data_IF_196076376870
#
_entry.id   IF_196076376870
#
_cell.length_a   1.000
_cell.length_b   1.000
_cell.length_c   1.000
_cell.angle_alpha   90.00
_cell.angle_beta   90.00
_cell.angle_gamma   90.00
#
_symmetry.space_group_name_H-M   'P 1'
#
loop_
_entity.id
_entity.type
_entity.pdbx_description
1 polymer ?
#
# COMPACT_ATOMS: atom_id res chain seq x y z
N UNK A 1 22.42 -7.68 -14.77
CA UNK A 1 21.43 -8.85 -14.00
C UNK A 1 20.70 -7.78 -12.92
N UNK A 2 19.13 -7.37 -13.25
CA UNK A 2 18.65 -6.67 -12.34
C UNK A 2 18.52 -8.46 -11.10
N UNK A 3 18.73 -8.88 -10.57
CA UNK A 3 18.47 -10.17 -9.55
C UNK A 3 17.64 -9.09 -8.46
N UNK A 4 17.22 -8.06 -8.41
CA UNK A 4 16.29 -7.35 -7.49
C UNK A 4 14.52 -7.31 -7.75
N UNK A 5 14.85 -7.84 -8.81
CA UNK A 5 12.93 -7.60 -9.13
C UNK A 5 12.18 -8.66 -8.41
N UNK A 6 12.07 -8.35 -6.93
CA UNK A 6 11.17 -9.36 -6.63
C UNK A 6 9.81 -8.69 -6.30
N UNK A 7 9.20 -9.26 -6.29
CA UNK A 7 7.52 -8.22 -6.85
C UNK A 7 6.48 -8.62 -5.73
N UNK A 8 6.54 -7.88 -4.37
CA UNK A 8 5.31 -7.60 -3.30
C UNK A 8 4.67 -6.23 -3.67
N UNK A 9 3.21 -6.77 -4.19
CA UNK A 9 2.11 -6.37 -3.96
C UNK A 9 1.97 -4.94 -3.08
N UNK A 10 1.55 -3.83 -3.29
CA UNK A 10 1.53 -2.94 -2.13
C UNK A 10 0.42 -3.47 -1.01
N UNK A 11 1.02 -4.72 -0.42
CA UNK A 11 -0.08 -5.46 0.82
C UNK A 11 0.91 -5.38 2.04
N UNK A 12 0.12 -5.39 3.11
CA UNK A 12 0.74 -5.15 4.80
C UNK A 12 1.30 -6.93 4.82
N UNK A 13 3.24 -6.58 5.01
CA UNK A 13 3.59 -7.73 5.54
C UNK A 13 3.21 -7.83 7.22
N UNK A 14 2.84 -9.01 7.36
CA UNK A 14 2.59 -9.43 8.74
C UNK A 14 3.84 -9.58 9.47
N UNK A 15 4.19 -9.48 10.65
CA UNK A 15 5.58 -9.74 11.65
C UNK A 15 5.78 -11.40 11.63
N UNK A 16 4.25 -12.51 11.47
CA UNK A 16 4.16 -13.73 12.02
C UNK A 16 4.31 -14.43 10.46
N UNK A 17 4.27 -14.32 9.12
CA UNK A 17 4.54 -15.06 7.73
C UNK A 17 6.09 -14.85 7.64
N UNK A 18 6.49 -15.88 6.82
CA UNK A 18 8.44 -15.55 6.47
C UNK A 18 9.15 -14.50 6.24
N UNK A 19 10.15 -14.95 6.12
CA UNK A 19 11.07 -13.73 6.40
C UNK A 19 11.47 -13.51 4.69
N UNK A 20 10.89 -12.19 4.34
CA UNK A 20 10.20 -11.72 3.10
C UNK A 20 11.68 -10.59 2.80
N UNK A 21 12.95 -10.37 2.06
CA UNK A 21 14.09 -9.77 2.20
C UNK A 21 13.25 -8.36 1.61
N UNK A 22 11.90 -8.25 1.34
CA UNK A 22 11.82 -6.85 0.82
C UNK A 22 11.35 -6.37 1.47
N UNK A 23 11.31 -6.64 3.19
CA UNK A 23 10.79 -6.39 4.35
C UNK A 23 11.61 -5.11 4.78
N UNK A 24 10.50 -3.72 4.82
CA UNK A 24 11.34 -2.87 6.15
C UNK A 24 12.43 -3.55 6.74
N UNK A 25 13.61 -3.10 7.54
CA UNK A 25 14.31 -3.36 8.70
C UNK A 25 13.76 -2.79 9.90
N UNK A 26 13.21 -3.04 11.23
CA UNK A 26 12.53 -2.28 12.09
C UNK A 26 13.79 -2.31 13.44
N UNK A 27 13.93 -1.36 13.95
CA UNK A 27 14.32 -1.26 14.99
C UNK A 27 13.67 -2.08 16.54
N UNK A 28 14.46 -2.10 17.56
CA UNK A 28 13.54 -2.53 19.01
C UNK A 28 12.28 -1.70 18.80
N UNK A 29 12.05 -0.21 18.84
CA UNK A 29 11.38 0.37 18.90
C UNK A 29 10.22 0.59 17.99
N UNK A 30 10.13 -0.30 16.71
CA UNK A 30 9.64 -0.32 15.55
C UNK A 30 9.54 0.80 14.37
N UNK A 31 10.96 1.64 14.93
CA UNK A 31 10.90 2.48 13.47
C UNK A 31 11.86 2.05 12.51
N UNK A 32 11.68 2.24 10.94
CA UNK A 32 12.65 2.03 10.22
C UNK A 32 14.05 2.44 10.66
N UNK A 33 15.00 1.24 10.29
CA UNK A 33 16.32 1.74 9.92
C UNK A 33 16.76 1.86 8.55
N UNK A 34 17.54 2.89 8.23
CA UNK A 34 17.86 2.96 6.90
C UNK A 34 18.71 2.52 6.50
N UNK A 35 18.97 2.18 5.33
CA UNK A 35 20.10 1.23 4.63
C UNK A 35 21.41 2.20 4.31
N UNK A 36 22.59 0.98 4.61
CA UNK A 36 23.70 2.76 4.40
C UNK A 36 23.93 4.11 3.38
N UNK A 37 23.90 4.94 4.45
CA UNK A 37 23.55 5.99 2.91
C UNK A 37 22.16 6.59 2.76
N UNK A 38 21.79 5.81 3.11
CA UNK A 38 20.13 6.23 2.83
C UNK A 38 19.46 7.43 3.73
N UNK A 39 19.50 8.67 3.43
CA UNK A 39 18.40 9.75 4.05
C UNK A 39 16.95 10.01 4.41
N UNK A 40 16.87 10.12 6.01
CA UNK A 40 15.36 10.03 6.31
C UNK A 40 15.09 11.33 6.10
N UNK A 41 14.15 11.56 4.92
CA UNK A 41 13.64 13.25 4.71
C UNK A 41 12.51 13.64 5.43
N UNK A 42 11.83 12.39 6.12
CA UNK A 42 10.44 12.81 6.85
C UNK A 42 9.59 11.95 7.54
N UNK A 43 8.59 12.16 8.55
CA UNK A 43 7.55 11.09 8.77
C UNK A 43 6.24 11.76 9.12
N UNK A 44 5.26 10.87 9.27
CA UNK A 44 3.97 11.77 9.29
C UNK A 44 3.61 10.40 10.02
N UNK A 45 2.09 10.58 10.27
CA UNK A 45 1.14 9.36 10.71
C UNK A 45 -0.15 9.70 10.14
N UNK A 46 -0.74 8.92 9.56
CA UNK A 46 -1.52 8.88 8.08
C UNK A 46 -2.02 7.58 8.62
N UNK A 47 -3.63 7.44 7.85
CA UNK A 47 -4.23 6.55 7.61
C UNK A 47 -3.54 5.59 6.35
N UNK A 48 -3.79 4.09 6.28
CA UNK A 48 -3.43 3.77 5.00
C UNK A 48 -4.01 3.03 4.90
N UNK A 49 -4.54 2.50 3.19
CA UNK A 49 -5.32 1.53 2.70
C UNK A 49 -4.37 0.91 1.60
N UNK A 50 -4.71 -0.09 0.57
CA UNK A 50 -3.90 -0.28 -0.61
C UNK A 50 -4.97 -0.59 -1.40
N UNK A 51 -5.07 -0.12 -2.64
CA UNK A 51 -6.36 -0.15 -3.81
C UNK A 51 -5.63 -0.83 -4.99
N UNK A 52 -6.21 -1.68 -5.81
CA UNK A 52 -5.98 -1.82 -7.18
C UNK A 52 -7.33 -1.01 -7.91
N UNK A 53 -6.71 -0.38 -9.39
CA UNK A 53 -6.98 0.24 -9.51
C UNK A 53 -7.41 -0.36 -11.25
N UNK A 54 -8.39 -0.72 -11.67
CA UNK A 54 -8.95 -1.17 -12.68
C UNK A 54 -9.20 -0.10 -13.86
N UNK A 55 -9.13 -0.24 -15.20
CA UNK A 55 -10.22 0.60 -16.09
C UNK A 55 -11.21 1.31 -15.28
N UNK A 56 -12.01 0.26 -14.82
CA UNK A 56 -13.63 0.81 -14.53
C UNK A 56 -13.63 0.74 -13.25
N UNK A 57 -12.96 0.60 -12.45
CA UNK A 57 -13.05 0.03 -10.68
C UNK A 57 -11.94 0.56 -10.08
N UNK A 58 -12.35 0.94 -8.76
CA UNK A 58 -11.77 1.68 -7.94
C UNK A 58 -11.73 0.14 -6.99
N UNK A 59 -10.79 -0.69 -6.23
CA UNK A 59 -11.02 -1.88 -5.59
C UNK A 59 -10.34 -1.20 -3.92
N UNK A 60 -10.97 -1.20 -2.71
CA UNK A 60 -9.88 -0.73 -1.94
C UNK A 60 -10.06 -2.39 -0.99
N UNK A 61 -8.87 -2.71 -1.83
CA UNK A 61 -8.28 -4.24 -1.04
C UNK A 61 -8.37 -4.16 0.46
N UNK A 62 -7.61 -3.81 1.10
CA UNK A 62 -7.21 -3.54 2.69
C UNK A 62 -7.31 -2.38 2.97
N UNK A 63 -7.30 -2.10 4.48
CA UNK A 63 -6.87 -0.80 5.02
C UNK A 63 -6.58 -1.35 6.54
N UNK A 64 -5.31 -0.14 6.92
CA UNK A 64 -5.00 -0.46 8.25
C UNK A 64 -5.92 0.64 9.39
N UNK A 65 -6.38 -0.42 10.86
CA UNK A 65 -7.43 -0.10 11.81
C UNK A 65 -6.82 1.07 11.87
N UNK A 66 -5.28 1.33 12.24
CA UNK A 66 -5.81 2.37 12.98
C UNK A 66 -4.18 3.22 12.11
N UNK A 67 -3.75 4.85 12.03
CA UNK A 67 -3.02 5.48 11.38
C UNK A 67 -1.65 5.00 11.62
N UNK A 68 -1.01 4.49 10.96
CA UNK A 68 0.01 3.67 10.87
C UNK A 68 1.56 5.79 10.74
N UNK A 69 2.73 4.86 10.91
CA UNK A 69 3.74 5.89 10.87
C UNK A 69 4.29 5.80 9.59
N UNK A 70 4.35 7.01 8.65
CA UNK A 70 5.00 6.72 7.45
C UNK A 70 6.03 7.76 7.75
N UNK A 71 7.45 7.01 7.02
CA UNK A 71 8.85 6.94 6.94
C UNK A 71 9.14 7.35 5.67
N UNK A 72 9.73 8.42 5.39
CA UNK A 72 9.51 9.10 3.95
C UNK A 72 11.50 9.14 3.95
N UNK A 73 12.14 8.20 3.01
CA UNK A 73 13.83 8.36 2.35
C UNK A 73 13.82 8.90 1.08
N UNK A 74 15.01 8.91 1.18
CA UNK A 74 15.28 9.63 -0.50
C UNK A 74 15.04 8.07 -1.34
N UNK A 75 14.77 6.61 -1.02
CA UNK A 75 15.29 5.64 -1.35
C UNK A 75 13.44 5.32 -1.50
N UNK A 76 12.77 5.15 -0.70
CA UNK A 76 11.88 5.00 -0.23
C UNK A 76 11.03 5.19 0.58
N UNK A 77 9.71 4.62 0.62
CA UNK A 77 8.61 5.00 1.70
C UNK A 77 8.12 4.02 2.42
N UNK A 78 8.37 3.33 3.67
CA UNK A 78 7.77 2.82 4.85
C UNK A 78 6.97 3.20 5.57
N UNK A 79 5.57 2.25 5.99
CA UNK A 79 4.78 2.26 6.67
C UNK A 79 4.72 1.59 7.79
N UNK A 80 4.52 1.69 9.23
CA UNK A 80 4.58 0.82 10.43
C UNK A 80 3.28 0.99 11.48
N UNK A 81 2.48 0.08 11.35
CA UNK A 81 1.03 0.26 11.90
C UNK A 81 1.23 -0.72 13.04
N UNK A 82 1.63 -0.03 14.23
CA UNK A 82 1.41 -0.75 16.24
C UNK A 82 -0.28 -0.71 16.46
N UNK A 83 -0.60 -2.09 17.00
CA UNK A 83 -1.86 -2.31 17.09
C UNK A 83 -2.62 -3.08 16.33
N UNK A 84 -2.40 -3.52 15.05
CA UNK A 84 -2.93 -3.82 13.85
C UNK A 84 -3.47 -5.62 14.10
N UNK A 85 -4.46 -5.66 14.57
CA UNK A 85 -5.47 -6.71 14.19
C UNK A 85 -5.79 -7.05 12.81
N UNK A 86 -4.62 -7.45 11.56
CA UNK A 86 -5.26 -7.56 10.36
C UNK A 86 -6.03 -8.98 10.72
N UNK A 87 -7.63 -8.93 10.37
CA UNK A 87 -8.45 -10.05 10.12
C UNK A 87 -7.87 -11.10 9.21
N UNK A 88 -7.49 -12.36 9.53
CA UNK A 88 -6.86 -13.09 8.66
C UNK A 88 -8.24 -14.12 8.20
N UNK A 89 -8.76 -13.69 6.60
CA UNK A 89 -9.00 -14.29 5.49
C UNK A 89 -8.05 -15.43 5.63
N UNK A 90 -9.13 -16.66 6.60
CA UNK A 90 -8.84 -18.01 6.83
C UNK A 90 -8.76 -18.77 5.44
N UNK A 91 -7.78 -18.82 5.41
CA UNK A 91 -7.69 -20.18 4.20
C UNK A 91 -7.68 -21.44 5.18
N UNK A 92 -9.07 -21.87 4.79
CA UNK A 92 -9.58 -23.32 5.35
C UNK A 92 -8.53 -24.31 4.88
N UNK A 93 -7.24 -24.76 5.22
CA UNK A 93 -7.32 -26.10 5.55
C UNK A 93 -6.00 -26.56 6.34
N UNK A 94 -6.03 -27.73 7.34
CA UNK A 94 -5.14 -27.77 8.12
C UNK A 94 -5.65 -28.40 9.69
N UNK A 95 -6.16 -29.36 9.45
CA UNK A 95 -6.58 -30.69 10.60
C UNK A 95 -5.33 -31.41 10.82
N UNK A 96 -4.60 -31.28 11.79
CA UNK A 96 -3.81 -32.02 13.35
C UNK A 96 -2.90 -31.57 13.72
N UNK A 97 -3.63 -31.71 14.90
CA UNK A 97 -2.28 -31.94 15.94
C UNK A 97 -1.77 -30.57 16.88
N UNK A 98 -2.77 -30.59 17.80
CA UNK A 98 -2.38 -30.54 18.92
C UNK A 98 -1.05 -30.53 19.94
N UNK A 99 0.28 -30.13 19.80
CA UNK A 99 0.55 -29.61 21.63
C UNK A 99 1.86 -28.67 22.00
N UNK A 100 1.78 -27.98 22.53
CA UNK A 100 2.83 -27.02 22.42
C UNK A 100 3.97 -26.31 21.93
N UNK A 101 2.92 -24.63 21.61
CA UNK A 101 3.70 -23.84 21.69
C UNK A 101 3.23 -22.32 22.16
N UNK A 102 3.71 -22.05 23.16
CA UNK A 102 2.86 -20.33 23.42
C UNK A 102 2.43 -19.40 22.77
N UNK A 103 1.44 -18.72 22.73
CA UNK A 103 1.15 -17.55 21.85
C UNK A 103 1.80 -16.44 22.29
N UNK A 104 3.21 -16.35 21.59
CA UNK A 104 4.08 -14.96 22.02
C UNK A 104 2.65 -14.20 21.28
N UNK A 105 2.67 -12.83 22.01
CA UNK A 105 1.73 -12.18 20.88
C UNK A 105 2.49 -10.92 20.61
N UNK A 106 2.29 -11.01 19.25
CA UNK A 106 3.32 -10.85 18.46
C UNK A 106 2.61 -10.38 17.10
N UNK A 107 1.40 -10.81 17.27
CA UNK A 107 0.00 -10.89 15.99
C UNK A 107 -0.34 -9.16 15.73
N UNK A 108 0.75 -7.82 16.44
CA UNK A 108 0.26 -6.46 16.41
C UNK A 108 0.69 -5.79 15.50
N UNK A 109 1.87 -5.80 14.75
CA UNK A 109 2.77 -5.14 14.49
C UNK A 109 2.14 -5.62 12.37
N UNK A 110 2.30 -4.51 11.73
CA UNK A 110 1.93 -4.37 10.38
C UNK A 110 3.07 -3.43 9.27
N UNK A 111 3.52 -4.06 8.57
CA UNK A 111 4.67 -2.61 7.97
C UNK A 111 4.92 -3.42 6.71
N UNK A 112 5.38 -1.89 5.69
CA UNK A 112 5.38 -2.34 4.52
C UNK A 112 6.13 -0.83 3.67
N UNK A 113 6.25 -1.19 2.39
CA UNK A 113 7.23 -0.45 2.12
C UNK A 113 7.07 -0.32 0.16
N UNK A 114 7.64 0.96 0.09
CA UNK A 114 7.36 1.22 -1.57
C UNK A 114 8.76 1.97 -2.05
N UNK A 115 9.32 1.11 -2.71
CA UNK A 115 10.89 1.89 -3.24
C UNK A 115 10.57 2.49 -4.78
N UNK A 116 11.59 3.65 -4.80
CA UNK A 116 11.26 4.86 -5.42
C UNK A 116 11.37 4.46 -7.18
N UNK A 117 12.04 2.99 -7.19
CA UNK A 117 11.85 2.65 -9.07
C UNK A 117 10.44 2.35 -9.15
N UNK A 118 9.46 2.18 -8.10
CA UNK A 118 8.03 1.44 -8.64
C UNK A 118 7.04 2.63 -9.11
N UNK A 119 7.14 3.67 -8.31
CA UNK A 119 5.47 4.04 -8.93
C UNK A 119 5.71 5.17 -9.89
N UNK A 120 4.54 5.02 -10.55
CA UNK A 120 3.85 5.35 -11.89
C UNK A 120 3.26 6.46 -12.15
N UNK A 121 2.76 6.96 -11.17
CA UNK A 121 2.03 8.29 -10.70
C UNK A 121 1.45 8.40 -9.37
N UNK A 122 1.40 9.33 -8.78
CA UNK A 122 1.06 10.25 -8.27
C UNK A 122 -0.60 10.22 -8.54
N UNK A 123 -1.83 9.89 -7.83
CA UNK A 123 -3.12 10.97 -7.53
C UNK A 123 -3.27 11.46 -6.12
N UNK A 124 -3.66 12.80 -6.55
CA UNK A 124 -4.17 13.24 -5.30
C UNK A 124 -5.76 13.71 -5.03
N UNK A 125 -6.54 13.30 -4.41
CA UNK A 125 -7.68 13.84 -4.65
C UNK A 125 -8.56 14.71 -2.56
N UNK A 126 -9.20 15.48 -2.98
CA UNK A 126 -9.58 15.75 -1.50
C UNK A 126 -10.77 14.44 -1.67
N UNK A 127 -10.86 14.17 0.12
CA UNK A 127 -12.31 13.32 0.28
C UNK A 127 -12.98 13.49 1.24
N UNK A 128 -13.26 15.29 1.46
CA UNK A 128 -14.40 15.99 2.25
C UNK A 128 -13.79 16.01 3.54
N UNK A 129 -14.29 17.33 4.41
CA UNK A 129 -14.30 17.22 5.86
C UNK A 129 -12.56 18.06 6.05
N UNK A 130 -11.76 18.40 5.39
CA UNK A 130 -10.46 18.96 4.98
C UNK A 130 -9.36 18.07 5.05
N UNK A 131 -9.65 16.42 4.52
CA UNK A 131 -8.94 15.76 4.27
C UNK A 131 -8.95 15.36 2.84
N UNK A 132 -7.67 14.80 2.62
CA UNK A 132 -7.17 14.46 1.41
C UNK A 132 -6.33 13.04 1.02
N UNK A 133 -6.50 12.45 0.01
CA UNK A 133 -6.09 11.28 -0.38
C UNK A 133 -4.81 11.57 -1.55
N UNK A 134 -3.49 11.07 -0.58
CA UNK A 134 -2.70 10.63 -2.03
C UNK A 134 -2.42 8.83 -2.13
N UNK A 135 -2.89 8.63 -3.41
CA UNK A 135 -2.79 7.87 -4.01
C UNK A 135 -1.00 7.47 -4.47
N UNK A 136 -0.26 6.29 -4.35
CA UNK A 136 0.98 6.05 -5.22
C UNK A 136 0.75 5.03 -5.55
N UNK A 137 0.63 5.18 -6.96
CA UNK A 137 0.46 3.83 -8.22
C UNK A 137 1.53 3.30 -8.88
N UNK A 138 1.27 2.22 -8.66
CA UNK A 138 2.49 1.70 -9.12
C UNK A 138 2.22 0.52 -10.83
N UNK A 139 2.81 0.65 -11.56
CA UNK A 139 2.50 -0.38 -13.12
C UNK A 139 2.53 -2.04 -12.50
N UNK A 140 1.81 -2.68 -13.31
CA UNK A 140 2.44 -3.93 -12.44
C UNK A 140 2.36 -4.88 -14.35
N UNK A 141 3.54 -5.47 -13.94
CA UNK A 141 3.24 -6.64 -14.84
C UNK A 141 2.24 -7.70 -14.80
N UNK A 142 2.17 -8.45 -15.98
CA UNK A 142 1.06 -9.52 -16.28
C UNK A 142 -0.70 -8.87 -16.36
N UNK A 143 -1.11 -7.76 -15.67
CA UNK A 143 -2.57 -6.90 -15.29
C UNK A 143 -2.23 -6.04 -16.15
N UNK A 144 -3.60 -5.47 -16.38
CA UNK A 144 -4.29 -4.32 -16.56
C UNK A 144 -4.58 -3.45 -15.13
N UNK A 145 -5.15 -4.06 -14.38
CA UNK A 145 -5.08 -3.40 -12.61
C UNK A 145 -3.31 -3.04 -11.60
N UNK A 146 -3.59 -1.88 -11.44
CA UNK A 146 -2.48 -1.44 -10.81
C UNK A 146 -2.63 -1.47 -9.55
N UNK A 147 -1.84 -1.71 -8.68
CA UNK A 147 -1.88 -1.59 -6.96
C UNK A 147 -1.36 -0.12 -6.60
N UNK A 148 -1.91 0.42 -5.76
CA UNK A 148 -2.00 1.74 -5.25
C UNK A 148 -2.00 1.71 -3.45
N UNK A 149 -0.85 2.68 -3.13
CA UNK A 149 -1.00 2.78 -1.61
C UNK A 149 -1.62 4.15 -1.96
N UNK A 150 -2.89 3.89 -0.91
CA UNK A 150 -3.49 5.64 -0.24
C UNK A 150 -3.01 5.90 1.06
N UNK A 151 -2.57 7.17 1.27
CA UNK A 151 -2.15 7.93 2.56
C UNK A 151 -3.39 8.69 2.57
N UNK A 152 -3.99 8.59 3.85
CA UNK A 152 -5.00 9.54 3.48
C UNK A 152 -5.05 10.87 5.08
N UNK A 153 -5.37 11.87 5.25
CA UNK A 153 -5.43 12.73 6.34
C UNK A 153 -5.07 14.47 6.18
N UNK A 154 -5.21 14.74 6.95
CA UNK A 154 -5.53 16.54 6.53
C UNK A 154 -4.65 17.29 5.04
N UNK A 155 -5.75 17.79 4.66
CA UNK A 155 -5.02 18.47 2.93
C UNK A 155 -3.47 19.07 3.32
N UNK A 156 -3.79 19.68 4.22
CA UNK A 156 -2.20 20.64 4.12
C UNK A 156 -1.39 19.39 4.14
N UNK A 157 -1.16 18.45 5.02
CA UNK A 157 0.04 17.12 5.30
C UNK A 157 -0.01 16.63 4.38
N UNK A 158 -0.87 16.38 3.29
CA UNK A 158 -1.01 15.12 2.18
C UNK A 158 -0.61 15.99 0.85
N UNK A 159 -1.01 17.23 0.74
CA UNK A 159 -0.28 17.91 0.00
C UNK A 159 1.24 18.34 -0.19
N UNK A 160 1.80 18.44 1.15
CA UNK A 160 3.34 18.13 1.48
C UNK A 160 4.16 17.14 1.41
N UNK A 161 3.19 16.09 1.70
CA UNK A 161 3.75 14.57 1.17
C UNK A 161 3.68 14.45 0.25
N UNK A 162 2.89 14.71 -0.87
CA UNK A 162 2.49 14.22 -2.34
C UNK A 162 3.58 15.07 -2.95
N UNK A 163 4.43 16.52 -2.29
CA UNK A 163 5.16 17.17 -3.21
C UNK A 163 6.30 16.43 -2.58
N UNK A 164 6.64 15.86 -0.99
CA UNK A 164 7.52 15.48 -0.81
C UNK A 164 8.09 13.87 -2.02
N UNK A 165 6.91 12.86 -1.60
CA UNK A 165 7.23 11.50 -2.91
C UNK A 165 7.50 12.18 -3.86
N UNK A 166 7.25 13.11 -4.89
CA UNK A 166 7.12 13.38 -6.41
C UNK A 166 8.91 13.48 -6.23
N UNK A 167 9.25 14.13 -5.39
CA UNK A 167 10.89 15.04 -5.87
C UNK A 167 11.83 13.79 -5.29
N UNK A 168 11.28 12.71 -4.44
CA UNK A 168 11.66 11.83 -4.05
C UNK A 168 12.29 10.80 -4.94
N UNK A 169 10.74 10.28 -5.63
CA UNK A 169 10.96 9.76 -6.97
C UNK A 169 11.71 9.86 -7.80
N UNK A 170 11.49 11.51 -8.19
CA UNK A 170 12.25 12.02 -9.23
C UNK A 170 13.75 12.27 -9.00
N UNK A 171 14.29 12.51 -7.78
CA UNK A 171 15.56 12.37 -7.60
C UNK A 171 16.71 11.44 -7.55
N UNK A 172 15.61 9.97 -6.92
CA UNK A 172 16.09 9.04 -7.07
C UNK A 172 16.61 8.59 -7.86
N UNK A 173 15.21 8.38 -9.34
CA UNK A 173 15.67 7.65 -10.73
C UNK A 173 16.19 9.12 -11.33
N UNK A 174 16.33 10.24 -11.09
CA UNK A 174 17.79 10.84 -11.84
C UNK A 174 19.38 10.41 -11.13
N UNK A 175 19.21 10.26 -10.30
CA UNK A 175 20.59 9.97 -9.61
C UNK A 175 20.95 8.27 -9.68
N UNK A 176 20.00 7.23 -10.54
CA UNK A 176 19.87 5.87 -10.60
C UNK A 176 19.32 5.97 -12.34
N UNK A 177 19.49 6.72 -13.48
CA UNK A 177 18.84 6.46 -14.53
C UNK A 177 19.69 5.53 -14.84
N UNK A 178 20.20 4.55 -14.74
CA UNK A 178 20.61 3.21 -15.25
C UNK A 178 20.23 2.26 -14.61
N UNK A 179 19.65 2.32 -13.70
CA UNK A 179 18.77 1.52 -12.80
C UNK A 179 17.49 1.58 -13.47
N UNK A 180 17.42 2.36 -14.66
CA UNK A 180 14.96 2.64 -14.70
C UNK A 180 15.39 2.60 -16.36
N UNK A 181 16.76 2.96 -16.89
CA UNK A 181 16.55 2.65 -18.65
C UNK A 181 16.05 3.99 -19.00
N UNK A 182 16.23 5.13 -18.61
CA UNK A 182 15.42 6.57 -18.53
C UNK A 182 15.99 7.01 -19.92
N UNK A 183 15.26 7.41 -20.85
CA UNK A 183 15.29 8.55 -22.44
C UNK A 183 15.37 9.94 -21.71
N UNK A 184 16.22 10.86 -22.89
CA UNK A 184 16.20 11.98 -22.30
C UNK A 184 14.99 12.44 -22.11
N UNK A 185 13.78 12.63 -23.18
CA UNK A 185 13.01 13.46 -22.49
C UNK A 185 12.18 12.98 -21.29
N UNK A 186 12.30 11.64 -20.42
CA UNK A 186 12.04 11.53 -19.62
C UNK A 186 12.79 12.00 -18.64
N UNK A 187 14.05 12.11 -18.65
CA UNK A 187 15.24 12.66 -17.84
C UNK A 187 14.73 13.90 -17.51
N UNK A 188 14.45 14.89 -18.55
CA UNK A 188 13.69 16.21 -18.91
C UNK A 188 12.57 16.71 -17.92
N UNK A 189 11.33 15.74 -18.33
CA UNK A 189 10.48 15.48 -17.14
C UNK A 189 10.60 15.10 -15.54
N UNK A 190 11.27 14.33 -15.13
CA UNK A 190 11.96 14.45 -13.86
C UNK A 190 12.60 15.69 -13.23
N UNK A 191 13.50 16.57 -14.13
CA UNK A 191 13.87 17.23 -13.60
C UNK A 191 13.00 18.51 -13.42
N UNK A 192 12.15 18.76 -14.06
CA UNK A 192 10.92 19.32 -13.63
C UNK A 192 10.21 19.01 -12.36
N UNK A 193 10.62 17.95 -12.26
CA UNK A 193 9.68 17.19 -10.49
C UNK A 193 9.97 17.11 -9.73
N UNK A 194 11.74 17.05 -9.69
CA UNK A 194 12.69 17.97 -8.74
C UNK A 194 12.78 19.11 -8.17
N UNK A 195 12.31 19.74 -9.44
CA UNK A 195 12.22 21.14 -9.08
C UNK A 195 11.14 21.84 -7.44
N UNK A 196 11.32 22.99 -7.47
CA UNK A 196 10.62 23.40 -6.11
C UNK A 196 9.16 24.04 -6.87
N UNK A 197 8.70 23.14 -8.18
CA UNK A 197 7.22 23.59 -8.33
C UNK A 197 5.62 23.17 -7.33
N UNK A 198 5.37 24.35 -7.48
CA UNK A 198 3.99 24.19 -6.27
C UNK A 198 2.95 23.02 -6.44
N UNK A 199 3.00 22.07 -7.38
CA UNK A 199 2.11 20.95 -7.48
C UNK A 199 2.52 19.63 -6.91
N UNK A 200 1.98 18.89 -6.57
CA UNK A 200 0.13 18.69 -6.86
C UNK A 200 -0.67 19.39 -5.94
N UNK A 201 -1.02 20.57 -6.56
CA UNK A 201 -2.68 21.19 -5.67
C UNK A 201 -3.43 19.96 -5.50
N UNK A 202 -4.20 19.69 -6.88
CA UNK A 202 -5.10 18.25 -6.81
C UNK A 202 -4.81 17.73 -8.23
N UNK A 203 -4.96 16.12 -8.18
CA UNK A 203 -4.86 15.63 -9.42
C UNK A 203 -3.43 14.68 -9.71
N UNK A 204 -3.62 14.78 -10.94
CA UNK A 204 -2.56 12.79 -11.54
C UNK A 204 -1.15 13.67 -11.94
N UNK A 205 -0.29 13.05 -11.53
CA UNK A 205 1.14 13.47 -11.45
C UNK A 205 2.12 12.27 -11.97
N UNK A 206 2.37 12.16 -13.58
CA UNK A 206 3.30 11.00 -13.67
C UNK A 206 4.66 10.76 -13.64
N UNK A 207 5.09 9.50 -13.07
CA UNK A 207 6.35 9.49 -12.62
C UNK A 207 7.21 8.75 -13.64
N UNK A 208 7.82 9.43 -15.07
CA UNK A 208 8.29 8.47 -16.24
C UNK A 208 9.83 7.79 -15.48
N UNK A 209 9.97 6.61 -16.23
CA UNK A 209 10.81 5.36 -15.55
C UNK A 209 10.73 4.12 -14.82
N UNK A 210 9.15 4.07 -14.42
CA UNK A 210 8.49 3.22 -13.43
C UNK A 210 8.86 1.57 -13.69
N UNK A 211 9.72 1.11 -12.87
CA UNK A 211 9.67 -0.73 -13.14
C UNK A 211 8.40 -1.15 -12.62
N UNK A 212 7.86 -1.87 -12.88
CA UNK A 212 6.49 -2.52 -13.06
C UNK A 212 6.49 -3.39 -12.07
N UNK A 213 5.70 -3.71 -10.86
CA UNK A 213 5.68 -4.76 -9.88
C UNK A 213 5.30 -5.98 -10.26
N UNK A 214 5.51 -7.10 -9.95
CA UNK A 214 4.92 -8.19 -10.16
C UNK A 214 3.96 -8.28 -8.80
N UNK A 215 2.86 -9.20 -8.98
CA UNK A 215 1.68 -9.92 -7.65
C UNK A 215 2.37 -11.52 -7.42
N UNK A 216 2.63 -12.14 -6.40
CA UNK A 216 3.25 -13.00 -5.90
C UNK A 216 1.94 -14.02 -6.54
N UNK A 217 0.87 -13.87 -6.11
CA UNK A 217 -0.26 -14.77 -6.57
C UNK A 217 -1.28 -14.09 -7.48
N UNK A 218 -1.87 -15.05 -8.81
CA UNK A 218 -3.16 -14.35 -9.36
C UNK A 218 -4.12 -13.96 -8.63
N UNK A 219 -4.24 -14.69 -7.71
CA UNK A 219 -5.32 -14.50 -6.65
C UNK A 219 -5.40 -12.95 -6.44
N UNK A 220 -4.46 -12.33 -6.00
CA UNK A 220 -4.10 -11.46 -5.52
C UNK A 220 -4.69 -9.93 -6.34
N UNK A 221 -4.84 -10.25 -7.22
CA UNK A 221 -5.45 -9.22 -7.93
C UNK A 221 -7.08 -9.91 -8.59
N UNK A 222 -7.25 -11.11 -8.64
CA UNK A 222 -8.63 -11.54 -9.20
C UNK A 222 -9.48 -11.90 -7.99
N UNK A 223 -9.24 -11.72 -6.75
CA UNK A 223 -10.25 -11.83 -5.64
C UNK A 223 -11.38 -10.75 -5.57
N UNK A 224 -12.95 -11.29 -5.68
CA UNK A 224 -13.65 -10.35 -5.63
C UNK A 224 -13.59 -9.89 -4.37
N UNK A 225 -13.61 -8.04 -4.12
CA UNK A 225 -13.98 -7.68 -3.09
C UNK A 225 -14.77 -8.60 -2.09
N UNK A 226 -14.51 -9.05 -0.74
CA UNK A 226 -15.75 -9.91 -0.11
C UNK A 226 -16.42 -8.41 0.55
N UNK A 227 -17.84 -8.07 -0.05
CA UNK A 227 -18.37 -7.77 0.42
C UNK A 227 -18.44 -7.24 2.04
N UNK A 228 -18.24 -6.40 2.89
CA UNK A 228 -18.28 -5.89 3.74
C UNK A 228 -19.45 -6.55 4.52
N UNK A 229 -19.46 -7.74 5.18
CA UNK A 229 -20.51 -8.50 5.46
C UNK A 229 -21.11 -7.15 6.71
N UNK A 230 -21.84 -6.39 6.12
CA UNK A 230 -22.72 -5.54 7.23
C UNK A 230 -23.40 -6.43 8.26
N UNK A 231 -22.81 -5.92 9.68
CA UNK A 231 -23.20 -6.63 10.87
C UNK A 231 -24.53 -6.44 10.88
N UNK A 232 -25.01 -5.93 10.31
CA UNK A 232 -26.79 -5.91 9.95
C UNK A 232 -27.48 -6.35 8.96
N UNK A 233 -27.04 -7.47 8.82
CA UNK A 233 -27.34 -8.32 7.89
C UNK A 233 -27.29 -9.59 8.43
N UNK A 234 -28.59 -9.49 9.49
CA UNK A 234 -29.23 -10.83 9.78
C UNK A 234 -30.79 -10.48 10.59
N UNK A 235 -31.75 -10.31 10.31
CA UNK A 235 -32.72 -10.58 11.05
C UNK A 235 -34.03 -10.28 10.26
N UNK A 236 -34.15 -11.61 9.21
CA UNK A 236 -35.24 -11.78 8.54
C UNK A 236 -36.08 -13.12 9.12
N UNK A 237 -37.18 -12.97 10.13
CA UNK A 237 -37.69 -13.92 10.48
C UNK A 237 -37.41 -15.32 9.67
N UNK A 238 -37.75 -16.52 10.09
CA UNK A 238 -38.03 -17.97 9.91
C UNK A 238 -39.65 -17.76 9.43
N UNK A 239 -40.51 -17.90 8.60
CA UNK A 239 -41.93 -17.90 8.26
C UNK A 239 -42.48 -19.16 8.95
N UNK A 240 -42.94 -18.81 10.09
CA UNK A 240 -43.78 -19.99 10.95
C UNK A 240 -44.58 -20.81 10.31
N UNK A 241 -43.77 -21.96 9.40
CA UNK A 241 -44.80 -22.94 9.34
C UNK A 241 -46.41 -23.43 10.17
N UNK A 242 -47.27 -22.95 9.87
CA UNK A 242 -48.30 -23.30 10.81
C UNK A 242 -49.88 -24.01 10.44
N UNK A 243 -50.21 -25.34 10.60
CA UNK A 243 -50.96 -26.09 9.31
C UNK A 243 -52.25 -25.90 9.92
N UNK A 244 -52.85 -26.28 8.66
CA UNK A 244 -54.17 -26.62 8.80
C UNK A 244 -55.50 -26.22 9.00
N UNK A 245 -56.61 -25.85 8.23
CA UNK A 245 -58.18 -26.35 8.47
C UNK A 245 -59.01 -26.37 7.07
N UNK A 246 -60.06 -27.55 6.60
CA UNK A 246 -60.77 -26.75 5.84
C UNK A 246 -61.55 -26.03 6.00
N UNK A 247 -62.02 -25.70 4.76
CA UNK A 247 -63.95 -25.98 4.18
C UNK A 247 -64.06 -25.61 2.72
#
# INVERSE_FOLDING_TARGET
MPEDATPFFVGPHRFDADDDPTRPVLDRRYELVPEPGERLLGQHRLRVAGHLLGPSEDVRCWSLPAPATITVTERRLAYVCTGSELSVVSGRDGRAGARHRRPVRLSRLVSGQIRWQWPSRLELAEVGDGMAELRIVCDALRTIRQPALALTGPVGLVAGLARQVRRSVAGFRLANAELVDLSPPERDALAVRVAASPGPTLGTVTLPGSLPVEFLSRDDYYRPPEAEASPWAWSGFPAHDQPGSAC
#
